data_IF_679412578796
#
_entry.id   IF_679412578796
#
_cell.length_a   1.000
_cell.length_b   1.000
_cell.length_c   1.000
_cell.angle_alpha   90.00
_cell.angle_beta   90.00
_cell.angle_gamma   90.00
#
_symmetry.space_group_name_H-M   'P 1'
#
loop_
_entity.id
_entity.type
_entity.pdbx_description
1 polymer ?
#
# COMPACT_ATOMS: atom_id res chain seq x y z
N UNK A 1 -53.78 68.46 -19.07
CA UNK A 1 -53.12 68.11 -20.47
C UNK A 1 -52.99 66.35 -20.23
N UNK A 2 -53.15 65.60 -21.43
CA UNK A 2 -52.56 64.33 -21.97
C UNK A 2 -53.46 63.35 -20.98
N UNK A 3 -54.93 62.57 -21.48
CA UNK A 3 -54.77 62.01 -23.17
C UNK A 3 -54.04 60.16 -23.00
N UNK A 4 -55.09 59.50 -23.00
CA UNK A 4 -55.14 58.40 -23.27
C UNK A 4 -54.54 57.11 -23.05
N UNK A 5 -55.05 55.68 -22.94
CA UNK A 5 -56.35 55.13 -23.18
C UNK A 5 -55.96 53.89 -23.30
N UNK A 6 -57.12 53.05 -22.77
CA UNK A 6 -57.89 51.38 -23.38
C UNK A 6 -56.74 50.80 -24.02
N UNK A 7 -57.21 49.57 -23.43
CA UNK A 7 -58.01 48.52 -23.85
C UNK A 7 -58.31 47.00 -23.07
N UNK A 8 -59.43 46.93 -22.40
CA UNK A 8 -60.82 46.41 -22.66
C UNK A 8 -60.40 45.48 -23.61
N UNK A 9 -61.44 44.13 -23.55
CA UNK A 9 -62.33 43.38 -23.18
C UNK A 9 -62.47 42.12 -23.26
N UNK A 10 -63.17 41.84 -22.24
CA UNK A 10 -64.14 40.69 -22.05
C UNK A 10 -63.79 38.90 -22.67
N UNK A 11 -64.51 38.41 -22.42
CA UNK A 11 -65.73 37.75 -21.78
C UNK A 11 -65.76 36.30 -22.08
N UNK A 12 -66.15 35.74 -21.31
CA UNK A 12 -67.29 34.14 -20.75
C UNK A 12 -67.05 33.41 -21.86
N UNK A 13 -66.61 32.21 -21.90
CA UNK A 13 -68.25 31.39 -21.89
C UNK A 13 -67.98 30.09 -21.22
N UNK A 14 -68.84 29.45 -20.53
CA UNK A 14 -69.09 28.27 -19.84
C UNK A 14 -69.09 26.46 -20.46
N UNK A 15 -68.76 25.20 -20.18
CA UNK A 15 -69.65 24.41 -20.17
C UNK A 15 -69.29 23.12 -21.03
N UNK A 16 -69.64 21.93 -20.34
CA UNK A 16 -69.76 20.50 -20.64
C UNK A 16 -69.23 19.78 -21.10
N UNK A 17 -69.07 18.49 -20.41
CA UNK A 17 -68.13 17.07 -20.49
C UNK A 17 -68.84 16.63 -21.91
N UNK A 18 -68.10 15.99 -22.59
CA UNK A 18 -68.94 14.76 -23.42
C UNK A 18 -67.74 13.31 -22.70
N UNK A 19 -68.16 12.71 -22.50
CA UNK A 19 -67.37 10.98 -22.63
C UNK A 19 -67.51 10.24 -23.87
N UNK A 20 -66.44 10.24 -24.51
CA UNK A 20 -66.08 9.07 -25.53
C UNK A 20 -65.50 7.84 -24.83
N UNK A 21 -66.04 6.74 -24.94
CA UNK A 21 -65.24 5.86 -25.04
C UNK A 21 -64.55 5.34 -26.38
N UNK A 22 -63.66 5.04 -26.54
CA UNK A 22 -62.69 4.42 -28.07
C UNK A 22 -61.72 3.64 -27.56
N UNK A 23 -61.77 2.24 -27.64
CA UNK A 23 -60.36 1.54 -27.52
C UNK A 23 -59.25 2.15 -28.53
N UNK A 24 -58.20 2.34 -28.20
CA UNK A 24 -56.84 2.15 -29.35
C UNK A 24 -56.41 1.17 -29.27
N UNK A 25 -55.92 0.69 -30.26
CA UNK A 25 -54.98 -0.77 -30.01
C UNK A 25 -53.39 -0.58 -29.91
N UNK A 26 -53.18 -0.61 -29.16
CA UNK A 26 -51.43 -0.17 -28.84
C UNK A 26 -50.52 -1.17 -29.73
N UNK A 27 -50.64 -0.41 -31.40
CA UNK A 27 -49.30 -0.99 -31.76
C UNK A 27 -48.02 -1.27 -31.51
N UNK A 28 -47.48 -1.93 -30.84
CA UNK A 28 -45.77 -2.35 -30.10
C UNK A 28 -44.88 -2.42 -31.51
N UNK A 29 -44.37 -1.53 -32.02
CA UNK A 29 -43.59 -1.09 -32.81
C UNK A 29 -42.22 -2.22 -32.06
N UNK A 30 -42.40 -2.79 -32.45
CA UNK A 30 -40.63 -4.17 -32.39
C UNK A 30 -39.69 -3.96 -33.22
N UNK A 31 -38.88 -2.68 -32.07
CA UNK A 31 -37.19 -2.59 -33.23
C UNK A 31 -36.72 -3.34 -32.52
N UNK A 32 -36.01 -4.70 -32.96
CA UNK A 32 -35.42 -5.41 -32.47
C UNK A 32 -33.56 -4.75 -32.58
N UNK A 33 -33.00 -4.63 -30.90
CA UNK A 33 -32.28 -4.14 -30.46
C UNK A 33 -31.39 -5.28 -31.30
N UNK A 34 -30.05 -4.97 -31.87
CA UNK A 34 -28.94 -5.94 -32.56
C UNK A 34 -28.08 -6.76 -30.84
N UNK A 35 -28.87 -7.90 -31.22
CA UNK A 35 -27.77 -8.40 -29.65
C UNK A 35 -26.49 -8.29 -30.69
N UNK A 36 -25.50 -8.00 -29.52
CA UNK A 36 -23.94 -7.74 -29.76
C UNK A 36 -23.39 -9.27 -29.41
N UNK A 37 -23.31 -10.23 -30.27
CA UNK A 37 -23.08 -11.49 -30.04
C UNK A 37 -21.46 -11.25 -28.56
N UNK A 38 -21.45 -11.06 -27.21
CA UNK A 38 -20.57 -11.17 -26.69
C UNK A 38 -20.15 -12.76 -26.81
N UNK A 39 -19.10 -12.91 -27.32
CA UNK A 39 -18.20 -14.14 -27.67
C UNK A 39 -17.21 -13.61 -25.96
N UNK A 40 -17.53 -14.55 -25.18
CA UNK A 40 -16.85 -14.64 -23.74
C UNK A 40 -15.09 -14.27 -24.09
N UNK A 41 -14.60 -13.30 -24.45
CA UNK A 41 -13.13 -13.02 -23.57
C UNK A 41 -12.90 -13.81 -22.69
N UNK A 42 -12.26 -14.92 -23.06
CA UNK A 42 -11.36 -15.71 -21.92
C UNK A 42 -10.11 -14.86 -21.96
N UNK A 43 -10.13 -14.47 -20.31
CA UNK A 43 -8.47 -13.66 -20.23
C UNK A 43 -7.43 -14.61 -20.33
N UNK A 44 -6.52 -14.53 -21.45
CA UNK A 44 -5.83 -14.85 -21.90
C UNK A 44 -4.37 -13.86 -20.57
N UNK A 45 -4.80 -13.82 -19.51
CA UNK A 45 -3.83 -13.03 -18.58
C UNK A 45 -2.27 -13.89 -19.08
N UNK A 46 -1.31 -13.71 -19.11
CA UNK A 46 0.00 -13.90 -18.84
C UNK A 46 0.29 -14.26 -17.24
N UNK A 47 -0.01 -15.39 -17.10
CA UNK A 47 0.58 -15.85 -15.58
C UNK A 47 1.79 -15.24 -15.51
N UNK A 48 2.07 -13.77 -15.36
CA UNK A 48 3.74 -13.57 -15.34
C UNK A 48 4.19 -14.31 -14.25
N UNK A 49 5.06 -15.28 -14.39
CA UNK A 49 6.09 -15.71 -13.51
C UNK A 49 6.47 -14.51 -13.04
N UNK A 50 5.93 -13.98 -11.57
CA UNK A 50 6.80 -13.02 -10.84
C UNK A 50 8.21 -13.92 -10.23
N UNK A 51 9.33 -12.94 -10.45
CA UNK A 51 10.41 -13.48 -10.58
C UNK A 51 10.93 -13.34 -8.88
N UNK A 52 11.01 -14.92 -8.94
CA UNK A 52 11.11 -15.43 -7.15
C UNK A 52 12.31 -14.76 -6.77
N UNK A 53 12.58 -13.85 -5.72
CA UNK A 53 13.85 -13.24 -5.21
C UNK A 53 14.29 -14.62 -4.17
N UNK A 54 15.46 -14.88 -4.51
CA UNK A 54 16.01 -15.97 -3.52
C UNK A 54 16.19 -15.02 -1.75
N UNK A 55 15.92 -15.28 -1.14
CA UNK A 55 16.36 -14.89 0.24
C UNK A 55 15.69 -13.84 0.65
N UNK A 56 15.45 -13.29 1.44
CA UNK A 56 15.04 -11.99 1.74
C UNK A 56 15.46 -10.94 1.17
N UNK A 57 14.75 -9.56 0.97
CA UNK A 57 15.59 -7.84 0.32
C UNK A 57 14.21 -6.98 1.03
N UNK A 58 15.46 -6.11 1.46
CA UNK A 58 14.80 -4.94 1.93
C UNK A 58 14.77 -3.64 0.44
N UNK A 59 13.64 -3.41 0.50
CA UNK A 59 13.31 -2.30 -0.43
C UNK A 59 12.81 -1.31 0.22
N UNK A 60 13.31 0.30 0.10
CA UNK A 60 12.68 1.29 0.48
C UNK A 60 13.24 2.24 -0.72
N UNK A 61 11.81 2.82 -1.58
CA UNK A 61 11.80 3.17 -2.68
C UNK A 61 12.03 4.76 -2.43
N UNK A 62 11.79 5.96 -1.62
CA UNK A 62 12.04 6.87 -1.58
C UNK A 62 13.86 7.20 -1.74
N UNK A 63 14.39 6.09 -0.99
CA UNK A 63 15.68 6.44 -0.46
C UNK A 63 16.67 5.61 -1.78
N UNK A 64 15.87 4.95 -2.42
CA UNK A 64 16.63 3.70 -3.34
C UNK A 64 17.19 2.91 -3.08
N UNK A 65 16.80 2.36 -1.77
CA UNK A 65 17.72 0.84 -1.04
C UNK A 65 16.94 -0.62 -1.58
N UNK A 66 17.44 -1.13 -2.15
CA UNK A 66 17.42 -2.63 -2.71
C UNK A 66 18.15 -3.41 -2.26
N UNK A 67 18.75 -3.90 -1.05
CA UNK A 67 19.43 -5.09 -0.43
C UNK A 67 18.83 -6.04 0.00
N UNK A 68 19.78 -7.33 0.15
CA UNK A 68 19.89 -8.62 0.45
C UNK A 68 19.95 -7.97 2.19
N UNK A 69 18.96 -9.40 2.75
CA UNK A 69 18.96 -9.19 4.22
C UNK A 69 19.71 -10.83 4.53
N UNK A 70 20.91 -10.78 5.25
CA UNK A 70 21.60 -11.88 5.95
C UNK A 70 20.18 -12.10 6.84
N UNK A 71 20.03 -13.42 7.26
CA UNK A 71 18.84 -13.77 8.19
C UNK A 71 20.00 -14.60 9.46
N UNK A 72 19.15 -14.11 10.66
CA UNK A 72 19.71 -14.57 11.91
C UNK A 72 21.15 -14.31 12.38
N UNK A 73 22.13 -13.52 12.14
CA UNK A 73 23.43 -12.48 11.97
C UNK A 73 23.35 -12.84 13.89
N UNK A 74 24.19 -12.90 14.48
CA UNK A 74 24.62 -12.36 16.31
C UNK A 74 25.44 -11.20 15.65
N UNK A 75 24.34 -10.32 16.57
CA UNK A 75 24.91 -9.01 16.73
C UNK A 75 25.72 -8.90 18.13
N UNK A 76 26.14 -9.90 18.98
CA UNK A 76 27.29 -9.96 19.25
C UNK A 76 28.53 -9.95 19.38
N UNK A 77 28.42 -10.82 18.04
CA UNK A 77 30.02 -11.45 17.32
C UNK A 77 29.94 -10.09 16.02
N UNK A 78 31.30 -9.14 16.29
CA UNK A 78 31.62 -8.34 15.45
C UNK A 78 32.00 -8.91 14.38
N UNK A 79 33.17 -9.82 14.28
CA UNK A 79 33.55 -10.58 13.65
C UNK A 79 32.32 -11.33 12.18
N UNK A 80 31.14 -11.69 13.05
CA UNK A 80 30.32 -12.27 12.11
C UNK A 80 29.24 -11.10 11.40
N UNK A 81 28.68 -10.09 12.20
CA UNK A 81 28.34 -9.40 11.82
C UNK A 81 28.92 -8.49 10.67
N UNK A 82 30.02 -8.14 10.76
CA UNK A 82 30.88 -7.27 9.88
C UNK A 82 30.75 -8.24 8.21
N UNK A 83 30.70 -9.31 8.59
CA UNK A 83 31.04 -10.15 7.69
C UNK A 83 29.35 -10.09 6.31
N UNK A 84 28.61 -10.35 7.87
CA UNK A 84 27.42 -10.52 6.98
C UNK A 84 26.91 -8.64 6.25
N UNK A 85 27.26 -7.72 6.67
CA UNK A 85 27.14 -6.37 6.41
C UNK A 85 28.18 -6.03 4.75
N UNK A 86 28.99 -6.84 4.61
CA UNK A 86 29.41 -7.21 3.28
C UNK A 86 28.62 -7.05 2.69
N UNK A 87 27.96 -8.33 2.81
CA UNK A 87 27.04 -8.16 1.25
C UNK A 87 25.36 -7.80 1.46
N UNK A 88 25.31 -6.96 2.35
CA UNK A 88 23.81 -6.90 2.50
C UNK A 88 23.73 -6.18 3.44
N UNK A 89 22.38 -6.09 4.50
CA UNK A 89 21.90 -5.48 5.67
C UNK A 89 22.09 -6.74 6.67
N UNK A 90 22.18 -6.69 7.94
CA UNK A 90 22.13 -8.06 8.91
C UNK A 90 20.17 -8.07 9.43
N UNK A 91 19.68 -9.04 9.58
CA UNK A 91 19.01 -9.29 10.74
C UNK A 91 19.20 -9.82 11.81
N UNK A 92 19.05 -8.97 12.84
CA UNK A 92 19.49 -9.70 14.38
C UNK A 92 18.90 -10.92 14.88
N UNK A 93 19.66 -11.56 15.24
CA UNK A 93 19.48 -13.49 15.67
C UNK A 93 18.74 -13.22 16.90
N UNK A 94 17.49 -13.72 17.18
CA UNK A 94 16.44 -14.01 17.74
C UNK A 94 15.19 -12.46 17.61
N UNK A 95 15.02 -12.41 17.30
CA UNK A 95 14.22 -11.16 16.79
C UNK A 95 12.98 -12.17 15.86
N UNK A 96 11.91 -11.50 15.93
CA UNK A 96 10.87 -12.17 14.87
C UNK A 96 11.22 -11.97 13.10
N UNK A 97 11.27 -13.01 12.36
CA UNK A 97 11.99 -13.18 11.20
C UNK A 97 10.50 -12.08 10.33
N UNK A 98 11.38 -11.45 9.42
CA UNK A 98 10.41 -10.32 8.59
C UNK A 98 9.30 -11.20 7.97
N UNK A 99 7.60 -10.91 7.89
CA UNK A 99 6.89 -11.49 7.38
C UNK A 99 5.68 -12.28 8.80
N UNK A 100 6.40 -12.18 9.89
CA UNK A 100 6.45 -13.02 10.97
C UNK A 100 5.79 -11.83 12.02
N UNK A 101 4.34 -12.32 13.05
CA UNK A 101 4.47 -11.77 13.71
C UNK A 101 5.41 -11.53 15.44
N UNK A 102 5.52 -10.39 15.62
CA UNK A 102 7.23 -9.70 16.48
C UNK A 102 7.54 -8.70 15.66
N UNK A 103 8.96 -8.15 16.40
CA UNK A 103 9.68 -6.97 15.69
C UNK A 103 11.02 -7.66 14.90
N UNK A 104 10.91 -7.36 14.08
CA UNK A 104 11.70 -7.53 12.99
C UNK A 104 12.86 -6.98 12.60
N UNK A 105 14.08 -7.08 13.54
CA UNK A 105 15.11 -5.90 13.90
C UNK A 105 15.85 -6.39 12.36
N UNK A 106 16.31 -5.24 11.99
CA UNK A 106 17.45 -5.16 10.62
C UNK A 106 18.11 -3.94 10.92
N UNK A 107 19.67 -3.80 10.42
CA UNK A 107 20.69 -3.21 10.72
C UNK A 107 21.62 -3.13 9.60
N UNK A 108 22.23 -1.99 8.76
CA UNK A 108 23.29 -2.08 7.78
C UNK A 108 24.40 -0.28 8.13
N UNK A 109 24.71 -0.48 6.77
CA UNK A 109 25.92 1.05 7.37
C UNK A 109 24.77 1.83 6.90
N UNK A 110 25.38 3.31 7.25
CA UNK A 110 25.19 4.11 7.07
C UNK A 110 26.61 5.33 6.32
N UNK A 111 27.48 4.29 6.92
CA UNK A 111 29.20 4.86 6.31
C UNK A 111 29.90 3.79 6.82
N UNK A 112 30.69 3.15 5.64
CA UNK A 112 32.03 2.30 6.38
C UNK A 112 33.48 2.92 5.39
N UNK A 113 34.63 2.67 5.79
CA UNK A 113 35.81 2.96 5.16
C UNK A 113 35.93 1.91 3.83
N UNK A 114 36.01 2.79 3.15
CA UNK A 114 36.33 2.59 1.73
C UNK A 114 37.23 1.28 1.19
N UNK A 115 38.39 1.31 2.05
CA UNK A 115 39.30 0.58 1.81
C UNK A 115 38.71 -1.06 2.51
N UNK A 116 37.82 -1.22 3.29
CA UNK A 116 37.05 -2.19 3.85
C UNK A 116 36.33 -2.86 2.90
N UNK A 117 36.10 -4.18 3.01
CA UNK A 117 35.85 -5.29 1.65
C UNK A 117 33.96 -4.78 1.95
N UNK A 118 33.22 -5.46 0.64
CA UNK A 118 31.75 -4.86 0.88
C UNK A 118 30.91 -3.77 0.12
N UNK A 119 29.97 -4.30 -0.42
CA UNK A 119 28.94 -3.34 -1.43
C UNK A 119 28.19 -2.51 -0.59
N UNK A 120 27.93 -3.07 0.41
CA UNK A 120 26.65 -2.12 0.83
C UNK A 120 27.10 -1.26 2.28
N UNK A 121 28.51 -0.59 2.03
CA UNK A 121 28.87 0.23 2.70
C UNK A 121 28.30 1.33 3.40
N UNK A 122 27.24 1.90 2.38
CA UNK A 122 26.27 3.29 2.76
C UNK A 122 25.00 3.11 2.17
N UNK A 123 24.51 2.23 2.54
CA UNK A 123 23.58 1.41 2.02
C UNK A 123 22.08 1.93 3.36
N UNK A 124 22.54 2.11 4.12
CA UNK A 124 21.38 2.72 4.89
C UNK A 124 22.33 4.50 5.20
N UNK A 125 22.47 5.16 4.33
CA UNK A 125 23.04 6.63 4.48
C UNK A 125 22.13 7.67 4.49
N UNK A 126 20.98 7.09 4.01
CA UNK A 126 20.20 8.45 4.04
C UNK A 126 18.57 7.93 4.64
N UNK A 127 18.90 6.79 5.45
CA UNK A 127 17.75 5.85 6.49
C UNK A 127 16.98 6.59 7.04
N UNK A 128 17.63 8.80 7.32
CA UNK A 128 16.83 9.57 8.02
C UNK A 128 16.06 10.37 7.11
N UNK A 129 16.38 10.49 5.77
CA UNK A 129 15.02 10.83 4.56
C UNK A 129 13.79 10.81 5.16
N UNK A 130 13.67 8.75 5.59
CA UNK A 130 12.44 8.07 5.41
C UNK A 130 11.19 8.84 6.63
N UNK A 131 10.56 9.18 5.99
CA UNK A 131 9.42 10.25 6.82
C UNK A 131 8.35 8.70 7.37
N UNK A 132 7.63 9.54 8.26
CA UNK A 132 6.32 8.54 9.04
C UNK A 132 5.50 8.90 7.71
N UNK A 133 4.66 7.57 7.57
CA UNK A 133 3.51 7.68 6.80
C UNK A 133 4.41 6.81 5.06
N UNK A 134 5.49 6.71 5.10
CA UNK A 134 6.08 6.36 3.85
C UNK A 134 5.85 4.97 4.02
N UNK A 135 6.73 4.12 3.28
CA UNK A 135 6.48 2.34 2.88
C UNK A 135 7.96 2.04 2.94
N UNK A 136 7.60 0.89 3.32
CA UNK A 136 8.80 0.12 3.36
C UNK A 136 8.71 -1.50 2.74
N UNK A 137 9.55 -1.98 2.26
CA UNK A 137 9.13 -3.87 1.49
C UNK A 137 9.74 -4.64 1.75
N UNK A 138 9.57 -6.07 2.47
CA UNK A 138 10.35 -6.88 2.20
C UNK A 138 9.75 -7.69 1.36
N UNK A 139 10.87 -8.30 0.32
CA UNK A 139 10.27 -9.11 -0.50
C UNK A 139 11.00 -10.31 -0.07
N UNK A 140 10.70 -11.47 -0.57
CA UNK A 140 10.58 -12.93 -0.17
C UNK A 140 10.26 -14.10 -1.12
N UNK A 141 11.37 -14.55 -1.94
CA UNK A 141 10.53 -15.37 -2.79
C UNK A 141 9.51 -14.87 -3.83
N UNK A 142 8.61 -15.31 -3.75
CA UNK A 142 7.00 -14.67 -4.58
C UNK A 142 6.27 -13.81 -3.88
N UNK A 143 6.72 -13.40 -2.26
CA UNK A 143 6.37 -12.43 -1.90
C UNK A 143 6.43 -10.97 -1.54
N UNK A 144 5.41 -10.08 -1.33
CA UNK A 144 6.00 -9.07 -0.81
C UNK A 144 5.04 -8.39 0.38
N UNK A 145 5.87 -8.27 1.47
CA UNK A 145 5.55 -7.59 3.19
C UNK A 145 5.58 -6.34 2.77
N UNK A 146 4.98 -5.38 2.86
CA UNK A 146 4.54 -3.90 2.65
C UNK A 146 3.95 -3.08 4.09
N UNK A 147 5.23 -2.90 4.94
CA UNK A 147 5.00 -2.14 5.78
C UNK A 147 4.57 -0.18 5.77
N UNK A 148 4.02 0.29 6.72
CA UNK A 148 3.66 1.72 7.18
C UNK A 148 5.04 2.21 8.23
N UNK A 149 5.43 2.98 7.68
CA UNK A 149 6.30 3.59 8.82
C UNK A 149 5.51 4.18 9.79
N UNK A 150 5.76 4.26 11.16
CA UNK A 150 4.98 5.10 12.32
C UNK A 150 6.05 5.66 13.15
N UNK A 151 7.24 5.87 12.90
CA UNK A 151 8.23 6.17 14.01
C UNK A 151 9.62 6.14 12.94
N UNK A 152 10.06 7.62 13.01
CA UNK A 152 11.82 7.92 12.44
C UNK A 152 12.25 8.96 13.34
N UNK A 153 13.36 8.21 13.74
CA UNK A 153 14.01 9.26 14.93
C UNK A 153 15.09 8.98 15.47
N UNK A 154 16.43 9.52 15.66
CA UNK A 154 17.35 9.20 16.79
C UNK A 154 17.81 8.83 18.17
N UNK A 155 18.15 7.93 18.66
CA UNK A 155 18.21 7.36 19.74
C UNK A 155 19.71 7.41 19.80
N UNK A 156 20.03 7.05 21.26
CA UNK A 156 21.25 6.85 21.95
C UNK A 156 21.52 5.32 22.08
N UNK A 157 22.79 5.11 21.47
CA UNK A 157 23.77 3.93 20.61
C UNK A 157 23.49 3.08 22.56
N UNK A 158 22.81 3.33 23.39
CA UNK A 158 22.48 2.00 24.14
C UNK A 158 20.85 1.92 24.96
N UNK A 159 19.98 2.74 23.83
CA UNK A 159 19.05 1.94 24.07
C UNK A 159 18.41 1.13 23.20
N UNK A 160 18.77 -0.62 24.16
CA UNK A 160 17.88 -1.74 23.52
C UNK A 160 16.93 -1.84 23.40
N UNK A 161 15.76 -0.94 23.83
CA UNK A 161 14.31 -1.47 24.02
C UNK A 161 13.63 -1.09 22.76
N UNK A 162 14.53 -0.92 21.56
CA UNK A 162 13.98 -0.93 20.24
C UNK A 162 13.84 -2.75 19.38
N UNK A 163 14.59 -3.13 20.28
CA UNK A 163 14.91 -4.98 20.20
C UNK A 163 13.78 -5.67 20.77
N UNK A 164 12.77 -5.15 21.40
CA UNK A 164 11.82 -5.62 22.23
C UNK A 164 10.39 -6.39 21.24
N UNK A 165 10.06 -7.32 21.76
CA UNK A 165 9.20 -8.20 20.85
C UNK A 165 7.95 -7.54 20.89
N UNK A 166 7.14 -7.76 19.97
CA UNK A 166 5.82 -7.18 19.30
C UNK A 166 4.27 -7.74 18.93
N UNK A 167 3.29 -7.69 19.97
CA UNK A 167 2.62 -8.65 19.26
C UNK A 167 1.72 -8.30 17.74
N UNK A 168 2.14 -7.53 17.20
CA UNK A 168 2.69 -6.98 16.31
C UNK A 168 3.34 -7.42 15.47
N UNK A 169 3.19 -7.55 13.67
CA UNK A 169 4.47 -7.47 12.58
C UNK A 169 4.92 -6.30 12.64
N UNK A 170 6.06 -6.12 13.15
CA UNK A 170 7.44 -4.63 12.97
C UNK A 170 8.30 -5.06 12.50
N UNK A 171 8.65 -4.05 11.54
CA UNK A 171 10.07 -3.98 11.24
C UNK A 171 10.92 -2.84 11.09
N UNK A 172 11.75 -2.87 12.11
CA UNK A 172 12.49 -1.91 12.74
C UNK A 172 14.04 -2.14 11.78
N UNK A 173 14.34 -0.84 11.37
CA UNK A 173 15.35 -0.92 10.96
C UNK A 173 16.37 0.54 11.60
N UNK A 174 17.58 -0.32 11.76
CA UNK A 174 18.87 0.83 12.21
C UNK A 174 20.15 1.16 11.36
N UNK A 175 20.62 2.65 11.58
CA UNK A 175 21.89 2.65 11.10
C UNK A 175 22.57 3.51 12.19
N UNK A 176 23.91 3.50 11.93
CA UNK A 176 24.96 4.45 12.53
C UNK A 176 24.44 5.97 12.42
N UNK A 177 24.58 6.87 13.38
CA UNK A 177 24.41 8.27 13.34
C UNK A 177 24.95 9.12 14.06
N UNK A 178 25.14 10.44 13.50
CA UNK A 178 25.25 10.55 11.92
C UNK A 178 26.36 9.67 10.81
N UNK A 179 25.94 9.65 10.00
CA UNK A 179 27.55 9.10 8.73
C UNK A 179 28.75 9.40 9.04
N UNK A 180 29.53 8.75 9.96
CA UNK A 180 30.89 8.58 9.63
C UNK A 180 31.34 8.17 11.13
N UNK A 181 30.10 8.26 12.02
CA UNK A 181 30.15 8.30 13.66
C UNK A 181 29.60 7.02 13.57
N UNK A 182 29.49 6.55 15.28
CA UNK A 182 28.98 5.27 15.79
C UNK A 182 28.25 5.85 17.17
N UNK A 183 28.04 7.44 17.08
CA UNK A 183 27.74 7.92 18.49
C UNK A 183 26.28 7.95 18.94
N UNK A 184 25.02 7.93 17.61
CA UNK A 184 23.97 7.41 17.98
C UNK A 184 23.30 6.63 17.13
N UNK A 185 21.98 5.82 16.97
CA UNK A 185 21.51 5.39 15.97
C UNK A 185 20.32 5.87 15.16
N UNK A 186 19.97 6.38 14.19
CA UNK A 186 18.45 6.34 13.21
C UNK A 186 17.93 4.93 13.24
N UNK A 187 16.66 5.44 13.55
CA UNK A 187 15.93 4.16 13.76
C UNK A 187 14.30 4.70 12.63
N UNK A 188 13.84 3.99 12.07
CA UNK A 188 12.56 3.23 11.23
C UNK A 188 12.36 2.24 12.16
N UNK A 189 10.64 2.47 12.20
CA UNK A 189 10.10 1.72 12.70
C UNK A 189 8.65 1.48 11.73
N UNK A 190 8.11 0.29 10.97
CA UNK A 190 7.11 0.30 10.51
C UNK A 190 6.07 -0.79 10.76
N UNK A 191 5.00 -0.86 10.92
CA UNK A 191 3.93 -1.90 10.93
C UNK A 191 3.18 -2.59 9.63
N UNK A 192 3.11 -3.74 9.65
CA UNK A 192 2.79 -4.43 8.28
C UNK A 192 1.35 -3.93 7.86
N UNK A 193 0.84 -3.57 6.62
CA UNK A 193 0.26 -3.46 5.91
C UNK A 193 -1.18 -4.51 5.70
N UNK A 194 -1.56 -4.71 6.05
CA UNK A 194 -2.27 -5.94 5.38
C UNK A 194 -3.77 -5.37 4.15
N UNK A 195 -3.19 -5.73 3.03
CA UNK A 195 -4.11 -5.02 1.82
C UNK A 195 -5.51 -5.87 2.04
N UNK A 196 -6.49 -5.45 1.96
CA UNK A 196 -7.43 -6.08 1.85
C UNK A 196 -8.52 -6.19 0.57
N UNK A 197 -8.40 -7.79 0.27
CA UNK A 197 -8.80 -7.85 -1.29
C UNK A 197 -10.49 -7.34 -1.25
N UNK A 198 -10.13 -6.19 -2.38
CA UNK A 198 -11.56 -5.29 -3.17
C UNK A 198 -12.36 -6.40 -3.11
N UNK A 199 -12.87 -7.12 -3.09
CA UNK A 199 -13.45 -8.37 -3.14
C UNK A 199 -14.41 -8.51 -2.34
N UNK A 200 -13.85 -8.65 -1.23
CA UNK A 200 -14.77 -8.62 -0.09
C UNK A 200 -16.11 -7.45 0.17
N UNK A 201 -15.76 -6.21 0.06
CA UNK A 201 -16.69 -5.03 -0.18
C UNK A 201 -17.97 -5.36 -0.77
N UNK A 202 -18.21 -6.60 -1.92
CA UNK A 202 -19.60 -6.72 -2.66
C UNK A 202 -20.29 -7.88 -2.43
N UNK A 203 -21.28 -7.83 -1.20
CA UNK A 203 -22.18 -8.53 -0.75
C UNK A 203 -23.20 -7.99 -1.02
N UNK A 204 -24.22 -7.73 -2.54
CA UNK A 204 -25.53 -7.44 -2.43
C UNK A 204 -26.51 -8.94 -2.75
N UNK A 205 -28.04 -8.77 -2.50
CA UNK A 205 -28.43 -7.64 -1.92
C UNK A 205 -29.47 -8.67 -0.46
N UNK A 206 -30.50 -8.28 0.14
CA UNK A 206 -31.93 -9.00 0.61
C UNK A 206 -32.87 -8.87 -0.32
N UNK A 207 -33.51 -10.23 -0.88
CA UNK A 207 -33.97 -10.56 -1.92
C UNK A 207 -35.46 -10.15 -0.77
N UNK A 208 -36.43 -8.88 -1.76
CA UNK A 208 -37.80 -8.65 -1.23
C UNK A 208 -38.42 -9.16 -2.28
N UNK A 209 -39.57 -10.56 -2.19
CA UNK A 209 -40.88 -10.60 -2.72
C UNK A 209 -41.21 -11.05 -1.53
N UNK A 210 -42.69 -10.25 -1.72
CA UNK A 210 -43.66 -10.61 -0.97
C UNK A 210 -44.73 -11.05 -2.39
N UNK A 211 -45.87 -11.68 -1.47
CA UNK A 211 -47.15 -12.35 -2.60
C UNK A 211 -48.58 -11.91 -3.17
#
# INVERSE_FOLDING_TARGET
>A
MLRIGKHQLLSHQSAALILVVGAAAAVWLWVAWPSVDETPLTPTQPILAATSVEGYRLGIAEIGVDAPVNLDVPGTNEAEYLKALETGLAHYAGTARPGTVGNSFLFGHSSYLKEKPGDYKEVLKRLNEVGVDETVAIKHERETYTYKVFRSEVIADTDFSVLDPSDKEIITIMTCWPPGTIAKRWIVQAERIHEIPLEASETTPPTSQPL
#
